data_IF_714135437981
#
_entry.id   IF_714135437981
#
_cell.length_a   1.000
_cell.length_b   1.000
_cell.length_c   1.000
_cell.angle_alpha   90.00
_cell.angle_beta   90.00
_cell.angle_gamma   90.00
#
_symmetry.space_group_name_H-M   'P 1'
#
loop_
_entity.id
_entity.type
_entity.pdbx_description
1 polymer ?
#
# COMPACT_ATOMS: atom_id res chain seq x y z
N UNK A 1 -15.66 -22.18 -13.51
CA UNK A 1 -16.49 -21.75 -14.37
C UNK A 1 -16.59 -20.13 -14.12
N UNK A 2 -16.62 -19.78 -15.10
CA UNK A 2 -16.68 -17.94 -15.36
C UNK A 2 -17.87 -17.52 -16.33
N UNK A 3 -18.11 -16.31 -15.93
CA UNK A 3 -19.74 -16.07 -16.58
C UNK A 3 -19.54 -15.75 -18.06
N UNK A 4 -20.40 -15.63 -18.64
CA UNK A 4 -20.55 -15.38 -20.53
C UNK A 4 -19.77 -14.28 -20.98
N UNK A 5 -19.79 -13.20 -19.92
CA UNK A 5 -19.33 -11.74 -20.05
C UNK A 5 -17.68 -11.43 -19.35
N UNK A 6 -17.18 -12.62 -19.47
CA UNK A 6 -15.93 -12.45 -18.65
C UNK A 6 -14.76 -12.68 -20.19
N UNK A 7 -14.14 -11.84 -19.58
CA UNK A 7 -12.95 -11.63 -21.21
C UNK A 7 -12.10 -11.53 -20.65
N UNK A 8 -10.85 -12.58 -20.75
CA UNK A 8 -10.03 -13.01 -20.17
C UNK A 8 -8.64 -12.41 -21.25
N UNK A 9 -8.03 -11.26 -20.88
CA UNK A 9 -6.60 -10.96 -20.90
C UNK A 9 -5.60 -11.42 -20.40
N UNK A 10 -4.80 -12.46 -21.67
CA UNK A 10 -3.19 -12.34 -20.49
C UNK A 10 -2.70 -11.17 -19.57
N UNK A 11 -1.95 -12.24 -18.67
CA UNK A 11 -1.08 -11.40 -17.84
C UNK A 11 -0.34 -10.38 -18.41
N UNK A 12 0.19 -10.69 -19.43
CA UNK A 12 1.76 -10.26 -20.00
C UNK A 12 0.74 -9.25 -20.84
N UNK A 13 -0.40 -9.47 -21.67
CA UNK A 13 -1.24 -8.08 -22.34
C UNK A 13 -1.56 -6.75 -21.38
N UNK A 14 -2.18 -7.38 -20.44
CA UNK A 14 -2.74 -6.71 -18.97
C UNK A 14 -1.54 -5.57 -18.48
N UNK A 15 -0.35 -6.44 -18.12
CA UNK A 15 0.86 -5.81 -17.70
C UNK A 15 1.63 -4.55 -18.51
N UNK A 16 1.51 -5.29 -19.91
CA UNK A 16 2.12 -4.09 -20.80
C UNK A 16 1.18 -2.67 -20.80
N UNK A 17 -0.25 -3.33 -21.11
CA UNK A 17 -0.64 -2.06 -21.58
C UNK A 17 -0.01 -1.05 -19.79
N UNK A 18 -0.24 -1.54 -18.40
CA UNK A 18 -0.12 -1.17 -17.33
C UNK A 18 1.41 -0.72 -17.65
N UNK A 19 2.34 -0.64 -18.12
CA UNK A 19 3.97 -0.31 -18.56
C UNK A 19 4.13 0.37 -19.43
N UNK A 20 3.33 0.43 -20.49
CA UNK A 20 3.34 1.56 -21.45
C UNK A 20 2.74 2.44 -20.98
N UNK A 21 1.81 2.18 -20.21
CA UNK A 21 0.71 3.85 -19.68
C UNK A 21 1.76 4.77 -19.13
N UNK A 22 2.38 3.94 -17.64
CA UNK A 22 3.60 4.34 -17.16
C UNK A 22 4.50 4.77 -17.46
N UNK A 23 4.90 4.72 -18.68
CA UNK A 23 6.15 5.05 -19.60
C UNK A 23 5.85 6.29 -20.52
N UNK A 24 4.69 6.28 -20.92
CA UNK A 24 3.52 7.24 -21.64
C UNK A 24 3.74 8.54 -20.87
N UNK A 25 3.11 8.41 -19.97
CA UNK A 25 2.71 9.57 -19.12
C UNK A 25 3.43 9.85 -17.89
N UNK A 26 5.13 9.14 -17.51
CA UNK A 26 5.70 9.65 -16.50
C UNK A 26 6.83 9.89 -17.38
N UNK A 27 7.82 11.38 -17.24
CA UNK A 27 9.15 11.56 -17.58
C UNK A 27 10.11 11.13 -17.84
N UNK A 28 11.27 10.91 -18.22
CA UNK A 28 12.23 10.60 -18.14
C UNK A 28 12.86 10.52 -16.95
N UNK A 29 13.34 11.76 -16.02
CA UNK A 29 13.37 12.02 -14.67
C UNK A 29 12.20 10.68 -13.90
N UNK A 30 11.05 11.42 -13.74
CA UNK A 30 9.66 10.79 -12.73
C UNK A 30 10.39 9.01 -12.85
N UNK A 31 10.84 8.55 -14.26
CA UNK A 31 11.32 6.92 -14.38
C UNK A 31 12.71 6.45 -13.95
N UNK A 32 13.16 7.36 -13.92
CA UNK A 32 15.02 7.43 -13.70
C UNK A 32 15.07 6.00 -12.21
N UNK A 33 15.65 5.37 -12.32
CA UNK A 33 15.64 4.19 -10.96
C UNK A 33 14.54 3.89 -10.51
N UNK A 34 13.57 3.62 -11.71
CA UNK A 34 12.26 3.04 -10.96
C UNK A 34 12.51 1.14 -10.75
N UNK A 35 11.50 0.94 -10.29
CA UNK A 35 12.08 -0.52 -9.84
C UNK A 35 11.04 -1.16 -10.05
N UNK A 36 10.71 -2.52 -10.08
CA UNK A 36 9.42 -3.39 -10.72
C UNK A 36 9.93 -5.04 -10.23
N UNK A 37 8.48 -5.38 -9.23
CA UNK A 37 8.80 -6.24 -8.59
C UNK A 37 7.63 -7.05 -9.03
N UNK A 38 7.84 -7.87 -9.42
CA UNK A 38 6.53 -9.24 -9.61
C UNK A 38 6.22 -10.16 -8.93
N UNK A 39 4.93 -10.71 -8.65
CA UNK A 39 4.68 -11.84 -7.46
C UNK A 39 3.28 -12.30 -8.38
N UNK A 40 3.29 -13.58 -8.25
CA UNK A 40 2.63 -14.78 -8.58
C UNK A 40 1.95 -15.39 -7.65
N UNK A 41 0.68 -15.78 -8.04
CA UNK A 41 -0.59 -16.71 -6.82
C UNK A 41 -1.51 -17.43 -7.53
N UNK A 42 -1.81 -18.33 -6.56
CA UNK A 42 -2.74 -19.35 -7.32
C UNK A 42 -2.61 -20.14 -8.40
N UNK A 43 -1.00 -20.83 -8.43
CA UNK A 43 -0.46 -21.16 -9.32
C UNK A 43 -0.42 -20.51 -10.62
N UNK A 44 -0.29 -19.16 -10.83
CA UNK A 44 0.16 -17.87 -11.76
C UNK A 44 -1.64 -17.53 -12.44
N UNK A 45 -2.85 -17.79 -11.71
CA UNK A 45 -4.21 -16.98 -11.94
C UNK A 45 -3.91 -16.10 -11.53
N UNK A 46 -3.49 -15.39 -10.72
CA UNK A 46 -3.23 -14.16 -9.83
C UNK A 46 -1.79 -13.62 -10.36
N UNK A 47 -1.57 -12.57 -10.73
CA UNK A 47 -0.19 -11.67 -10.69
C UNK A 47 -0.62 -10.20 -10.26
N UNK A 48 0.46 -9.96 -9.48
CA UNK A 48 0.93 -8.42 -8.74
C UNK A 48 1.91 -7.87 -9.72
N UNK A 49 2.26 -6.75 -10.32
CA UNK A 49 2.88 -5.80 -10.37
C UNK A 49 3.22 -4.65 -9.75
N UNK A 50 4.16 -4.44 -8.76
CA UNK A 50 4.39 -3.62 -8.21
C UNK A 50 5.55 -2.48 -8.70
N UNK A 51 5.67 -1.21 -8.91
CA UNK A 51 6.24 -0.19 -8.92
C UNK A 51 6.44 0.82 -8.56
N UNK A 52 8.01 0.95 -7.97
CA UNK A 52 8.36 1.90 -7.06
C UNK A 52 9.21 2.89 -8.10
N UNK A 53 9.19 4.27 -7.83
CA UNK A 53 9.49 4.91 -8.32
C UNK A 53 9.96 6.20 -7.69
N UNK A 54 11.19 6.15 -7.62
CA UNK A 54 12.24 6.60 -6.40
C UNK A 54 12.67 8.02 -6.50
N UNK A 55 12.31 8.93 -8.05
CA UNK A 55 12.64 9.92 -8.35
C UNK A 55 11.18 11.36 -8.06
N UNK A 56 10.01 10.31 -7.76
CA UNK A 56 8.43 10.92 -7.16
C UNK A 56 8.58 10.52 -6.26
N UNK A 57 9.46 11.15 -5.33
CA UNK A 57 9.74 11.47 -3.64
C UNK A 57 9.19 13.09 -2.47
N UNK A 58 9.14 12.62 -1.51
CA UNK A 58 8.86 14.24 -1.12
C UNK A 58 9.79 13.47 0.45
N UNK A 59 10.03 14.33 1.29
CA UNK A 59 10.65 14.20 3.03
C UNK A 59 9.34 13.71 3.86
N UNK A 60 9.51 13.68 4.63
CA UNK A 60 8.78 13.50 5.92
C UNK A 60 9.51 13.64 7.05
N UNK A 61 9.66 14.84 7.57
CA UNK A 61 10.26 15.60 9.07
C UNK A 61 9.66 14.75 10.05
N UNK A 62 10.83 14.59 11.02
CA UNK A 62 10.36 14.51 12.24
C UNK A 62 11.52 14.89 13.43
N UNK A 63 11.36 15.50 14.69
CA UNK A 63 12.77 15.52 15.73
C UNK A 63 13.57 14.49 15.73
N UNK A 64 13.60 13.72 15.41
CA UNK A 64 14.38 12.50 15.37
C UNK A 64 14.44 12.36 13.70
N UNK A 65 14.35 12.29 13.11
CA UNK A 65 14.59 11.73 11.82
C UNK A 65 13.36 12.28 10.62
N UNK A 66 14.51 12.33 9.06
CA UNK A 66 13.78 12.71 8.20
C UNK A 66 13.48 11.21 7.09
N UNK A 67 12.59 10.73 6.32
CA UNK A 67 12.17 10.14 5.88
C UNK A 67 12.07 10.37 4.47
N UNK A 68 12.29 9.96 3.59
CA UNK A 68 12.03 9.92 2.14
C UNK A 68 11.06 8.94 1.60
N UNK A 69 10.03 9.55 1.00
CA UNK A 69 8.95 8.70 0.89
C UNK A 69 8.62 8.85 -0.80
N UNK A 70 9.00 7.62 -1.45
CA UNK A 70 8.67 7.84 -3.07
C UNK A 70 7.28 7.24 -3.67
N UNK A 71 6.78 7.02 -4.59
CA UNK A 71 5.51 6.99 -5.35
C UNK A 71 5.39 5.48 -5.48
N UNK A 72 4.72 4.78 -5.60
CA UNK A 72 5.01 3.72 -5.64
C UNK A 72 2.93 3.12 -6.73
N UNK A 73 3.32 2.28 -7.64
CA UNK A 73 2.10 1.40 -8.30
C UNK A 73 2.12 0.36 -8.39
N UNK A 74 0.94 -0.18 -7.67
CA UNK A 74 0.43 -1.55 -7.46
C UNK A 74 -0.31 -2.19 -8.32
N UNK A 75 -0.51 -3.00 -9.15
CA UNK A 75 -1.41 -3.71 -9.99
C UNK A 75 -1.37 -5.13 -10.08
N UNK A 76 -3.04 -5.43 -9.58
CA UNK A 76 -3.71 -6.82 -9.60
C UNK A 76 -4.42 -7.13 -10.95
N UNK A 77 -4.37 -7.96 -11.08
CA UNK A 77 -4.68 -8.99 -12.14
C UNK A 77 -4.66 -10.82 -11.98
N UNK A 78 -5.95 -10.79 -12.37
CA UNK A 78 -6.30 -12.55 -12.06
C UNK A 78 -7.44 -12.88 -13.66
N UNK A 79 -7.08 -13.79 -13.79
CA UNK A 79 -7.21 -14.88 -15.47
C UNK A 79 -8.37 -15.81 -14.65
N UNK A 80 -8.75 -16.24 -13.32
CA UNK A 80 -9.53 -17.19 -13.04
C UNK A 80 -10.63 -16.79 -12.61
N UNK A 81 -11.15 -15.21 -13.28
CA UNK A 81 -12.57 -14.35 -12.22
C UNK A 81 -12.47 -14.45 -10.83
N UNK A 82 -11.56 -14.93 -10.33
CA UNK A 82 -11.74 -14.69 -8.56
C UNK A 82 -11.25 -13.37 -8.07
N UNK A 83 -10.73 -12.63 -9.09
CA UNK A 83 -10.18 -11.54 -8.81
C UNK A 83 -10.39 -10.66 -9.75
N UNK A 84 -10.51 -9.43 -9.64
CA UNK A 84 -11.11 -7.68 -10.40
C UNK A 84 -9.23 -7.40 -10.75
N UNK A 85 -9.90 -7.09 -11.37
CA UNK A 85 -8.54 -5.72 -12.10
C UNK A 85 -8.53 -4.61 -11.40
N UNK A 86 -7.21 -4.38 -10.73
CA UNK A 86 -7.17 -3.23 -9.55
C UNK A 86 -5.48 -2.74 -9.79
N UNK A 87 -6.04 -1.40 -10.16
CA UNK A 87 -4.52 -0.13 -9.74
C UNK A 87 -4.56 0.33 -8.93
N UNK A 88 -3.72 0.64 -7.69
CA UNK A 88 -3.59 1.70 -6.53
C UNK A 88 -2.26 2.27 -6.70
N UNK A 89 -2.75 2.81 -6.59
CA UNK A 89 -1.57 4.12 -6.15
C UNK A 89 -1.61 4.57 -4.62
N UNK A 90 -0.11 4.63 -4.08
CA UNK A 90 0.34 4.32 -2.97
C UNK A 90 2.42 5.06 -2.81
N UNK A 91 2.47 4.72 -1.71
CA UNK A 91 3.93 5.09 -1.26
C UNK A 91 4.81 4.07 -0.61
N UNK A 92 6.28 4.04 -0.71
CA UNK A 92 7.28 3.59 -0.18
C UNK A 92 7.92 4.12 0.61
N UNK A 93 8.13 4.22 2.02
CA UNK A 93 9.07 4.95 3.29
C UNK A 93 10.70 3.78 2.42
N UNK A 94 11.65 4.78 2.02
CA UNK A 94 12.97 4.42 1.52
C UNK A 94 13.86 3.77 2.86
N UNK A 95 13.49 4.63 4.07
CA UNK A 95 14.00 3.98 4.94
C UNK A 95 14.06 2.75 5.95
N UNK A 96 12.37 2.38 5.68
CA UNK A 96 12.14 0.65 5.91
C UNK A 96 11.75 0.29 5.25
N UNK A 97 11.98 0.81 3.82
CA UNK A 97 11.13 -0.26 2.59
C UNK A 97 9.77 -0.57 2.92
N UNK A 98 9.29 -0.12 3.50
CA UNK A 98 7.52 -0.43 4.13
C UNK A 98 7.03 0.63 2.59
N UNK A 99 6.00 -0.21 1.90
CA UNK A 99 5.16 -0.06 0.86
C UNK A 99 3.97 0.60 1.93
N UNK A 100 3.20 1.71 1.25
CA UNK A 100 1.90 2.13 2.04
C UNK A 100 1.04 1.78 0.49
N UNK A 101 -0.46 1.55 0.86
CA UNK A 101 -1.53 1.74 -0.09
C UNK A 101 -2.15 3.19 0.31
N UNK A 102 -2.41 4.22 0.03
CA UNK A 102 -3.24 5.13 0.26
C UNK A 102 -4.68 4.93 0.10
N UNK A 103 -5.49 5.71 0.76
CA UNK A 103 -6.74 5.13 1.33
C UNK A 103 -7.78 4.88 -0.33
N UNK A 104 -9.15 4.91 0.08
CA UNK A 104 -9.86 4.54 -1.27
C UNK A 104 -9.89 5.41 -1.95
N UNK A 105 -9.58 6.34 -2.55
CA UNK A 105 -8.91 7.35 -3.58
C UNK A 105 -8.88 7.12 -4.17
N UNK A 106 -7.92 6.13 -4.44
CA UNK A 106 -6.79 6.34 -5.63
C UNK A 106 -6.69 4.55 -5.97
N UNK A 107 -7.77 3.81 -6.13
CA UNK A 107 -8.70 2.91 -6.50
C UNK A 107 -8.89 2.66 -7.88
N UNK A 108 -8.48 2.22 -8.98
CA UNK A 108 -9.04 1.72 -10.14
C UNK A 108 -9.31 -0.04 -9.96
N UNK A 109 -10.51 -0.13 -10.14
CA UNK A 109 -11.11 -1.19 -9.64
C UNK A 109 -11.96 -1.89 -10.59
N UNK A 110 -11.84 -2.70 -11.65
CA UNK A 110 -13.04 -3.20 -12.60
C UNK A 110 -12.78 -4.79 -12.90
N UNK A 111 -13.78 -5.28 -12.96
CA UNK A 111 -14.41 -6.66 -12.82
C UNK A 111 -13.74 -7.11 -14.53
N UNK A 112 -12.87 -8.12 -14.85
CA UNK A 112 -12.74 -8.76 -15.84
C UNK A 112 -13.54 -9.19 -16.96
N UNK A 113 -14.19 -7.91 -17.19
CA UNK A 113 -15.00 -7.43 -18.41
C UNK A 113 -14.88 -6.79 -19.73
N UNK A 114 -15.12 -6.81 -20.83
CA UNK A 114 -14.86 -5.54 -21.80
C UNK A 114 -15.00 -4.06 -21.11
N UNK A 115 -15.61 -3.89 -19.99
CA UNK A 115 -15.72 -2.11 -19.77
C UNK A 115 -14.45 -1.79 -19.05
N UNK A 116 -13.32 -3.21 -19.00
CA UNK A 116 -11.96 -2.11 -18.30
C UNK A 116 -11.47 -1.52 -19.47
N UNK A 117 -11.34 -0.25 -19.48
CA UNK A 117 -10.00 0.61 -20.36
C UNK A 117 -8.91 1.42 -19.74
N UNK A 118 -7.97 1.20 -20.36
CA UNK A 118 -6.75 1.84 -20.41
C UNK A 118 -6.85 3.39 -19.87
N UNK A 119 -7.99 3.88 -21.01
CA UNK A 119 -8.30 5.34 -20.50
C UNK A 119 -8.77 5.61 -19.18
N UNK A 120 -9.24 5.07 -18.37
CA UNK A 120 -9.89 5.04 -16.89
C UNK A 120 -8.55 5.12 -16.19
N UNK A 121 -7.54 4.00 -16.67
CA UNK A 121 -6.15 3.68 -16.10
C UNK A 121 -5.20 5.61 -15.67
N UNK A 122 -5.46 5.82 -17.10
CA UNK A 122 -4.62 6.99 -17.29
C UNK A 122 -5.25 8.18 -16.34
N UNK A 123 -6.12 7.87 -16.32
CA UNK A 123 -6.74 9.28 -15.83
C UNK A 123 -6.70 8.76 -14.40
N UNK A 124 -6.63 7.73 -13.98
CA UNK A 124 -6.53 7.66 -12.56
C UNK A 124 -4.91 7.89 -11.84
N UNK A 125 -3.60 7.21 -13.05
CA UNK A 125 -2.39 7.85 -13.09
C UNK A 125 -2.27 8.94 -13.13
N UNK A 126 -2.94 10.03 -13.75
CA UNK A 126 -2.39 11.41 -13.69
C UNK A 126 -3.42 12.39 -12.36
N UNK A 127 -4.60 11.61 -12.15
CA UNK A 127 -4.92 12.45 -10.83
C UNK A 127 -4.12 11.98 -9.77
N UNK A 128 -3.55 10.61 -9.75
CA UNK A 128 -2.62 10.11 -8.51
C UNK A 128 -1.43 10.46 -8.05
N UNK A 129 -0.56 11.18 -9.50
CA UNK A 129 0.69 11.80 -9.53
C UNK A 129 0.18 13.17 -9.06
N UNK A 130 -0.76 13.56 -9.46
CA UNK A 130 -0.98 15.07 -9.03
C UNK A 130 -1.37 15.32 -7.49
N UNK A 131 -2.10 14.43 -6.66
CA UNK A 131 -2.58 14.01 -5.51
C UNK A 131 -1.26 14.01 -4.74
N UNK A 132 0.03 13.31 -5.12
CA UNK A 132 1.12 12.47 -4.63
C UNK A 132 1.51 13.75 -3.07
N UNK A 133 1.84 15.32 -3.99
CA UNK A 133 2.27 15.84 -3.02
C UNK A 133 1.18 16.77 -1.99
N UNK A 134 0.02 16.72 -2.49
CA UNK A 134 -1.19 16.94 -0.91
C UNK A 134 -1.42 16.17 -0.55
N UNK A 135 -1.13 14.78 -0.49
CA UNK A 135 -0.90 13.86 0.60
C UNK A 135 0.00 13.59 1.30
N UNK A 136 1.29 13.90 0.92
CA UNK A 136 2.42 13.93 1.29
C UNK A 136 2.21 14.77 2.31
N UNK A 137 1.88 16.23 2.27
CA UNK A 137 1.37 17.03 3.21
C UNK A 137 0.66 16.37 4.45
N UNK A 138 -0.50 16.07 4.42
CA UNK A 138 -1.06 15.15 4.85
C UNK A 138 -0.44 14.01 6.08
N UNK A 139 0.87 13.88 5.44
CA UNK A 139 1.57 12.43 6.30
C UNK A 139 2.97 13.68 6.94
N UNK A 140 3.29 14.89 6.43
CA UNK A 140 3.98 15.92 8.35
C UNK A 140 3.00 15.64 8.74
N UNK A 141 1.87 16.45 8.82
CA UNK A 141 0.76 16.51 9.82
C UNK A 141 0.49 15.25 10.76
N UNK A 142 1.00 13.83 10.34
CA UNK A 142 1.32 12.70 11.21
C UNK A 142 2.16 12.59 11.85
N UNK A 143 3.25 13.42 11.28
CA UNK A 143 4.51 13.40 11.91
C UNK A 143 4.94 14.86 12.80
N UNK A 144 3.87 15.28 12.90
CA UNK A 144 4.17 16.66 13.74
C UNK A 144 2.87 16.14 15.02
N UNK A 145 2.15 15.10 14.75
CA UNK A 145 0.80 14.86 15.23
C UNK A 145 1.47 14.06 17.05
N UNK A 146 1.80 14.34 18.03
CA UNK A 146 1.67 13.70 19.21
C UNK A 146 1.27 12.82 19.65
N UNK A 147 1.51 11.58 20.23
CA UNK A 147 0.69 10.36 20.54
C UNK A 147 1.46 10.28 22.26
N UNK A 148 2.29 11.07 22.81
CA UNK A 148 2.81 10.49 23.72
C UNK A 148 1.77 10.43 25.07
N UNK A 149 1.05 10.88 25.09
CA UNK A 149 -0.26 10.74 26.12
C UNK A 149 -1.52 10.23 25.47
N UNK A 150 -0.86 9.44 24.49
CA UNK A 150 -2.13 8.50 24.18
C UNK A 150 -2.30 7.14 24.18
N UNK A 151 -3.00 6.38 24.94
CA UNK A 151 -2.94 5.22 25.40
C UNK A 151 -3.01 4.37 23.89
N UNK A 152 -1.95 3.91 23.32
CA UNK A 152 -1.83 3.51 22.08
C UNK A 152 -1.89 2.20 22.05
N UNK A 153 -1.60 1.38 22.76
CA UNK A 153 -2.19 -0.10 23.28
C UNK A 153 -3.62 -0.37 23.36
N UNK A 154 -4.19 0.33 24.18
CA UNK A 154 -5.85 0.45 24.13
C UNK A 154 -6.41 0.95 22.62
N UNK A 155 -6.35 1.89 22.11
CA UNK A 155 -6.50 2.65 20.69
C UNK A 155 -6.33 0.97 19.75
N UNK A 156 -5.38 0.58 20.04
CA UNK A 156 -4.94 -0.83 18.66
C UNK A 156 -5.83 -1.85 19.16
N UNK A 157 -5.99 -2.22 20.51
CA UNK A 157 -7.13 -3.27 21.24
C UNK A 157 -8.27 -2.96 20.84
N UNK A 158 -8.84 -2.05 20.45
CA UNK A 158 -10.11 -0.97 20.49
C UNK A 158 -10.71 -0.97 18.56
N UNK A 159 -9.35 -1.08 18.06
CA UNK A 159 -9.44 -1.09 16.30
C UNK A 159 -9.27 -2.57 16.06
N UNK A 160 -8.41 -3.33 16.39
CA UNK A 160 -8.12 -4.95 16.36
C UNK A 160 -8.39 -5.85 17.07
N UNK A 161 -9.41 -6.76 15.78
CA UNK A 161 -10.60 -7.88 16.93
C UNK A 161 -9.39 -8.72 17.28
N UNK A 162 -8.19 -9.04 17.04
CA UNK A 162 -6.90 -10.14 17.61
C UNK A 162 -6.31 -9.75 18.57
N UNK A 163 -6.38 -9.37 19.92
CA UNK A 163 -5.37 -9.17 20.90
C UNK A 163 -4.33 -9.18 20.77
N UNK A 164 -4.08 -10.70 20.23
CA UNK A 164 -2.38 -11.28 19.94
C UNK A 164 -1.65 -9.85 18.94
N UNK A 165 -2.96 -10.08 17.68
CA UNK A 165 -2.58 -9.19 16.69
C UNK A 165 -1.94 -7.41 17.52
N UNK A 166 -2.90 -6.94 17.70
CA UNK A 166 -3.06 -5.47 18.65
C UNK A 166 -1.77 -5.77 19.51
N UNK A 167 -1.37 -6.86 20.34
CA UNK A 167 -0.28 -6.24 20.86
C UNK A 167 1.05 -6.72 20.33
N UNK A 168 1.17 -7.30 19.40
CA UNK A 168 2.33 -7.24 18.03
C UNK A 168 2.31 -5.92 17.32
N UNK A 169 1.26 -5.50 17.20
CA UNK A 169 1.04 -4.04 16.45
C UNK A 169 1.74 -3.58 17.50
N UNK A 170 1.34 -3.64 18.53
CA UNK A 170 2.16 -2.22 19.67
C UNK A 170 3.81 -2.21 19.62
N UNK A 171 3.78 -3.82 19.72
CA UNK A 171 5.44 -3.73 19.81
C UNK A 171 6.17 -2.92 18.16
N UNK A 172 5.53 -3.55 17.21
CA UNK A 172 5.92 -2.53 15.58
C UNK A 172 6.01 -0.88 15.92
N UNK A 173 4.55 -0.43 16.48
CA UNK A 173 4.57 1.10 17.00
C UNK A 173 5.90 1.84 18.35
N UNK A 174 6.07 0.64 19.14
CA UNK A 174 7.35 0.95 19.96
C UNK A 174 8.65 0.76 19.14
N UNK A 175 9.02 0.32 18.27
CA UNK A 175 10.13 0.02 17.46
C UNK A 175 10.05 1.13 16.26
N UNK A 176 9.19 1.37 15.69
CA UNK A 176 8.67 2.90 14.88
C UNK A 176 8.75 4.14 15.39
N UNK A 177 8.36 4.18 16.48
CA UNK A 177 8.28 5.51 17.74
C UNK A 177 10.08 5.79 18.28
N UNK A 178 10.62 4.55 18.07
CA UNK A 178 11.98 4.49 19.05
C UNK A 178 13.13 5.57 17.89
N UNK A 179 12.46 5.11 16.25
CA UNK A 179 13.35 6.01 15.32
C UNK A 179 12.59 7.29 15.59
N UNK A 180 11.44 7.49 14.91
CA UNK A 180 10.92 8.43 14.39
C UNK A 180 10.02 9.68 15.50
N UNK A 181 10.05 9.22 16.87
CA UNK A 181 9.30 9.66 17.87
C UNK A 181 7.83 9.19 18.13
N UNK A 182 6.99 9.51 19.17
CA UNK A 182 5.51 9.06 19.28
C UNK A 182 4.56 9.70 18.92
N UNK A 183 4.38 9.25 17.98
CA UNK A 183 3.79 10.72 16.75
C UNK A 183 2.89 9.47 15.64
N UNK A 184 1.77 9.63 15.23
CA UNK A 184 0.63 9.26 14.40
C UNK A 184 1.56 8.78 13.30
N UNK A 185 2.39 9.27 12.58
CA UNK A 185 3.28 8.70 11.62
C UNK A 185 4.06 7.43 12.03
N UNK A 186 4.82 7.41 13.17
CA UNK A 186 5.18 6.28 13.76
C UNK A 186 4.21 5.09 13.78
N UNK A 187 2.69 5.38 14.15
CA UNK A 187 2.05 3.98 14.52
C UNK A 187 1.59 3.74 12.54
N UNK A 188 1.55 4.35 12.08
CA UNK A 188 0.97 4.40 10.66
C UNK A 188 2.21 3.50 9.96
N UNK A 189 3.44 3.63 10.44
CA UNK A 189 4.83 3.03 9.55
C UNK A 189 4.67 1.66 10.38
N UNK A 190 4.10 1.51 11.32
CA UNK A 190 4.20 -0.02 12.34
C UNK A 190 2.89 -0.60 11.48
N UNK A 191 1.79 0.25 10.97
CA UNK A 191 0.82 -0.77 10.25
C UNK A 191 1.15 -1.17 9.03
N UNK A 192 2.06 -0.14 7.94
CA UNK A 192 2.88 -0.37 6.74
C UNK A 192 4.09 -1.56 6.61
N UNK A 193 4.75 -1.12 7.93
CA UNK A 193 5.70 -2.12 8.49
C UNK A 193 4.83 -3.59 8.06
N UNK A 194 3.86 -4.03 9.28
CA UNK A 194 3.07 -5.08 8.84
C UNK A 194 2.54 -5.89 7.77
N UNK A 195 2.04 -4.79 7.18
CA UNK A 195 1.51 -5.19 5.65
C UNK A 195 2.68 -5.44 4.79
N UNK A 196 3.94 -5.41 4.64
CA UNK A 196 5.02 -4.96 3.79
C UNK A 196 5.94 -6.52 4.42
N UNK A 197 6.07 -6.61 5.31
CA UNK A 197 6.78 -7.71 6.26
C UNK A 197 6.33 -8.69 7.51
N UNK A 198 4.91 -9.08 7.56
CA UNK A 198 4.59 -9.51 8.43
C UNK A 198 5.05 -11.30 8.49
N UNK A 199 4.95 -11.68 7.16
CA UNK A 199 5.37 -13.06 7.25
C UNK A 199 7.23 -13.32 7.17
N UNK A 200 7.78 -12.05 7.12
CA UNK A 200 9.47 -12.49 7.14
C UNK A 200 9.70 -12.01 8.25
N UNK A 201 9.90 -11.37 9.31
CA UNK A 201 10.07 -10.43 10.23
C UNK A 201 9.43 -10.31 11.75
N UNK A 202 8.40 -10.26 11.61
CA UNK A 202 7.53 -9.71 12.76
C UNK A 202 6.46 -11.08 13.35
N UNK A 203 7.26 -12.47 13.79
CA UNK A 203 6.44 -13.53 14.41
C UNK A 203 5.27 -13.44 14.04
N UNK A 204 4.38 -12.69 13.08
CA UNK A 204 2.95 -12.79 12.75
C UNK A 204 2.80 -14.43 12.23
N UNK A 205 2.32 -15.14 12.62
CA UNK A 205 2.14 -16.89 12.12
C UNK A 205 0.90 -16.23 10.70
N UNK A 206 1.50 -16.28 9.55
CA UNK A 206 0.72 -16.32 8.35
C UNK A 206 0.38 -17.71 8.22
N UNK A 207 -1.25 -18.08 8.05
CA UNK A 207 -1.06 -19.83 7.65
C UNK A 207 -0.68 -19.68 6.22
N UNK A 208 -0.16 -20.34 5.13
CA UNK A 208 0.13 -20.70 4.43
C UNK A 208 1.39 -19.38 3.27
N UNK A 209 2.58 -19.18 4.10
CA UNK A 209 3.38 -18.40 3.39
C UNK A 209 4.28 -18.91 2.06
N UNK A 210 3.48 -19.74 1.54
CA UNK A 210 4.55 -20.21 0.19
C UNK A 210 4.47 -19.18 -0.67
N UNK A 211 5.48 -19.34 -1.73
CA UNK A 211 5.79 -18.52 -2.47
C UNK A 211 4.38 -17.61 -3.55
N UNK A 212 3.59 -18.85 -3.75
CA UNK A 212 2.22 -19.01 -4.58
C UNK A 212 1.21 -17.87 -3.98
N UNK A 213 1.21 -17.97 -2.70
CA UNK A 213 0.15 -17.08 -1.84
C UNK A 213 0.92 -15.93 -1.21
N UNK A 214 1.99 -15.13 -1.11
CA UNK A 214 2.88 -14.07 -1.20
C UNK A 214 1.95 -12.55 -1.36
N UNK A 215 2.03 -12.86 -2.71
CA UNK A 215 0.68 -11.72 -3.31
C UNK A 215 -0.19 -11.65 -2.94
N UNK A 216 -1.44 -12.96 -2.45
CA UNK A 216 -2.62 -12.68 -1.63
C UNK A 216 -2.40 -12.11 -0.24
N UNK A 217 -1.34 -12.58 0.44
CA UNK A 217 -1.51 -12.44 1.66
C UNK A 217 -1.06 -11.04 1.75
N UNK A 218 -0.20 -10.14 1.06
CA UNK A 218 0.29 -9.14 1.35
C UNK A 218 -0.89 -8.03 0.95
N UNK A 219 -1.28 -8.64 -0.22
CA UNK A 219 -2.87 -7.69 -0.65
C UNK A 219 -3.74 -7.64 0.31
N UNK A 220 -3.99 -8.51 0.97
CA UNK A 220 -5.00 -8.73 2.11
C UNK A 220 -4.44 -7.98 3.52
N UNK A 221 -3.31 -8.12 3.31
CA UNK A 221 -2.70 -7.06 4.94
C UNK A 221 -2.98 -6.06 4.62
N UNK A 222 -2.34 -5.17 3.07
CA UNK A 222 -2.52 -3.70 2.60
C UNK A 222 -4.02 -3.13 2.60
N UNK A 223 -5.26 -4.27 2.47
CA UNK A 223 -6.47 -3.95 2.69
C UNK A 223 -7.15 -3.96 4.45
N UNK A 224 -6.29 -4.54 4.99
CA UNK A 224 -6.66 -4.22 6.60
C UNK A 224 -5.75 -3.18 6.94
N UNK A 225 -4.76 -2.60 6.62
CA UNK A 225 -4.35 -1.53 6.80
C UNK A 225 -4.74 -0.67 6.43
N UNK A 226 -5.37 -0.17 5.06
CA UNK A 226 -6.56 0.79 4.79
C UNK A 226 -8.04 0.55 5.61
N UNK A 227 -8.21 -0.47 5.78
CA UNK A 227 -9.61 0.01 7.18
C UNK A 227 -8.90 0.21 8.16
N UNK A 228 -7.83 0.34 9.10
CA UNK A 228 -7.37 0.97 10.31
C UNK A 228 -7.30 2.23 9.73
N UNK A 229 -6.24 2.91 8.78
CA UNK A 229 -6.19 4.00 8.44
C UNK A 229 -7.44 5.03 8.42
N UNK A 230 -8.75 4.02 7.86
CA UNK A 230 -9.62 5.15 7.26
C UNK A 230 -10.70 4.91 8.99
N UNK A 231 -10.45 3.95 10.07
CA UNK A 231 -11.35 4.02 11.05
C UNK A 231 -11.03 5.42 11.70
N UNK A 232 -12.48 5.49 12.60
CA UNK A 232 -12.66 7.07 13.09
C UNK A 232 -11.44 7.36 14.08
N UNK A 233 -11.39 6.38 14.85
CA UNK A 233 -10.85 6.19 15.95
C UNK A 233 -9.00 6.66 15.49
N UNK A 234 -8.84 6.40 14.74
CA UNK A 234 -7.33 6.55 13.91
C UNK A 234 -7.23 8.13 13.62
N UNK A 235 -8.35 8.51 12.43
CA UNK A 235 -8.99 9.46 12.15
C UNK A 235 -8.46 10.94 13.60
N UNK A 236 -9.39 10.43 14.05
CA UNK A 236 -9.50 11.68 15.66
C UNK A 236 -8.68 12.02 16.24
N UNK A 237 -7.16 11.46 15.71
CA UNK A 237 -5.90 11.24 16.37
C UNK A 237 -5.11 12.90 15.87
N UNK A 238 -6.09 13.44 15.17
CA UNK A 238 -5.23 14.52 14.54
C UNK A 238 -5.68 15.87 15.02
N UNK A 239 -7.15 15.41 15.83
CA UNK A 239 -8.05 16.98 16.42
C UNK A 239 -7.33 16.64 18.23
N UNK A 240 -6.40 15.73 18.80
CA UNK A 240 -6.13 15.70 20.07
C UNK A 240 -5.09 16.42 20.50
#
# INVERSE_FOLDING_TARGET
>A
VVGNTFTCASHGDFYRGVLDTVTEELSDYELANANTHWRTARNGAWAMLDITLPNMKTVIETDKHQTEIGNRIISLHGIDGSCSNQVYFGAIDFFCTNGMIRGEYDKVRKKNTSNFTMESFIYELTRARKDFYEEASKLQVWAQTDLKYVDVSSLLESMITSKRKAEKMYSLYMQEASQRGHNKWALYSAFTNYASYADERNGFNLRNTGNDTQAVSMWSREQEVSKWVSDDKFVALEAA
#
